data_IF_977792116013
#
_entry.id   IF_977792116013
#
_cell.length_a   1.000
_cell.length_b   1.000
_cell.length_c   1.000
_cell.angle_alpha   90.00
_cell.angle_beta   90.00
_cell.angle_gamma   90.00
#
_symmetry.space_group_name_H-M   'P 1'
#
loop_
_entity.id
_entity.type
_entity.pdbx_description
1 polymer ?
#
# COMPACT_ATOMS: atom_id res chain seq x y z
N UNK A 1 -1.13 -1.30 19.08
CA UNK A 1 -2.15 -2.51 17.68
C UNK A 1 -2.46 -1.95 16.58
N UNK A 2 -3.25 -0.77 16.84
CA UNK A 2 -3.99 -0.30 15.20
C UNK A 2 -3.07 -0.08 14.13
N UNK A 3 -2.64 0.63 14.93
CA UNK A 3 -1.05 1.06 14.06
C UNK A 3 0.14 0.56 13.49
N UNK A 4 0.39 -0.47 13.69
CA UNK A 4 0.84 -1.81 13.27
C UNK A 4 0.26 -2.17 12.21
N UNK A 5 -1.15 -2.73 12.82
CA UNK A 5 -1.83 -3.36 11.48
C UNK A 5 -2.37 -2.51 10.07
N UNK A 6 -2.06 -1.29 10.68
CA UNK A 6 -2.10 -0.45 9.02
C UNK A 6 -1.20 -0.56 8.21
N UNK A 7 -0.12 -0.14 9.35
CA UNK A 7 1.63 -0.36 8.74
C UNK A 7 2.08 -1.31 7.83
N UNK A 8 1.47 -2.80 8.41
CA UNK A 8 1.40 -4.09 8.12
C UNK A 8 0.94 -4.67 6.70
N UNK A 9 -0.72 -3.90 6.32
CA UNK A 9 -1.30 -3.85 5.55
C UNK A 9 -1.18 -3.18 4.80
N UNK A 10 -0.57 -1.74 4.89
CA UNK A 10 0.08 -1.05 3.45
C UNK A 10 1.41 -2.08 3.05
N UNK A 11 2.43 -2.02 3.80
CA UNK A 11 3.58 -2.66 3.51
C UNK A 11 3.54 -4.05 2.78
N UNK A 12 2.43 -5.01 3.01
CA UNK A 12 1.84 -5.73 2.00
C UNK A 12 1.06 -5.86 0.53
N UNK A 13 0.60 -4.06 0.50
CA UNK A 13 -0.53 -3.62 -0.30
C UNK A 13 0.33 -3.43 -1.49
N UNK A 14 1.55 -2.69 -1.35
CA UNK A 14 2.55 -1.94 -1.50
C UNK A 14 3.16 -3.43 -2.91
N UNK A 15 3.58 -4.57 -2.38
CA UNK A 15 4.66 -5.17 -3.22
C UNK A 15 3.18 -6.07 -4.08
N UNK A 16 2.51 -6.60 -3.42
CA UNK A 16 0.98 -6.96 -4.36
C UNK A 16 0.47 -6.09 -5.30
N UNK A 17 -0.36 -4.83 -4.89
CA UNK A 17 -0.11 -3.94 -6.17
C UNK A 17 0.64 -3.72 -7.44
N UNK A 18 2.26 -3.65 -6.87
CA UNK A 18 2.83 -3.54 -8.26
C UNK A 18 2.91 -5.21 -8.90
N UNK A 19 2.75 -6.31 -8.25
CA UNK A 19 3.08 -7.56 -9.02
C UNK A 19 1.88 -7.74 -9.79
N UNK A 20 0.45 -7.01 -9.40
CA UNK A 20 -1.10 -6.44 -10.00
C UNK A 20 -0.53 -5.79 -11.12
N UNK A 21 0.03 -5.24 -11.64
CA UNK A 21 0.46 -4.05 -12.53
C UNK A 21 1.19 -4.58 -13.19
N UNK A 22 3.04 -5.50 -12.76
CA UNK A 22 3.39 -5.95 -13.46
C UNK A 22 2.71 -7.35 -14.06
N UNK A 23 1.74 -8.08 -14.06
CA UNK A 23 0.95 -8.90 -14.39
C UNK A 23 0.11 -8.53 -15.82
N UNK A 24 -0.96 -7.46 -15.48
CA UNK A 24 -1.63 -6.47 -16.37
C UNK A 24 -0.74 -6.29 -17.26
N UNK A 25 -0.13 -5.37 -16.87
CA UNK A 25 1.60 -5.57 -18.62
C UNK A 25 2.21 -6.03 -19.03
N UNK A 26 2.04 -7.55 -18.85
CA UNK A 26 2.44 -8.77 -19.04
C UNK A 26 3.75 -8.83 -19.19
N UNK A 27 4.79 -8.30 -17.93
CA UNK A 27 5.77 -8.31 -17.77
C UNK A 27 5.89 -9.47 -16.66
N UNK A 28 5.14 -9.65 -15.86
CA UNK A 28 5.39 -10.71 -14.92
C UNK A 28 4.03 -12.14 -15.33
N UNK A 29 4.50 -13.14 -15.88
CA UNK A 29 3.80 -14.30 -17.00
C UNK A 29 3.55 -15.15 -15.51
N UNK A 30 3.31 -14.96 -14.32
CA UNK A 30 3.31 -16.25 -13.20
C UNK A 30 2.10 -16.02 -12.20
N UNK A 31 1.42 -16.94 -11.92
CA UNK A 31 1.22 -18.46 -13.10
C UNK A 31 1.08 -18.03 -13.93
N UNK A 32 0.99 -19.00 -15.21
CA UNK A 32 0.79 -19.06 -16.48
C UNK A 32 -0.86 -19.07 -17.16
N UNK A 33 -1.64 -20.10 -16.21
CA UNK A 33 -3.19 -19.30 -15.90
C UNK A 33 -3.36 -18.19 -15.49
N UNK A 34 -2.67 -17.61 -15.14
CA UNK A 34 -3.52 -16.12 -14.46
C UNK A 34 -4.53 -15.68 -15.32
N UNK A 35 -5.36 -15.16 -14.36
CA UNK A 35 -6.59 -14.08 -14.73
C UNK A 35 -5.96 -12.67 -15.46
N UNK A 36 -4.91 -12.43 -14.57
CA UNK A 36 -4.51 -11.34 -14.58
C UNK A 36 -3.36 -10.61 -15.90
N UNK A 37 -2.78 -11.66 -16.35
CA UNK A 37 -2.13 -11.05 -17.19
C UNK A 37 -2.73 -10.50 -18.26
N UNK A 38 -1.66 -9.59 -19.09
CA UNK A 38 -2.40 -8.99 -20.05
C UNK A 38 -3.80 -7.96 -20.47
N UNK A 39 -4.15 -7.71 -19.00
CA UNK A 39 -5.74 -7.43 -18.74
C UNK A 39 -5.38 -5.92 -18.03
N UNK A 40 -5.57 -4.50 -18.93
CA UNK A 40 -5.62 -3.16 -18.17
C UNK A 40 -6.39 -2.92 -17.18
N UNK A 41 -7.59 -3.84 -16.79
CA UNK A 41 -8.27 -4.17 -15.59
C UNK A 41 -7.14 -4.04 -14.26
N UNK A 42 -6.64 -5.05 -14.88
CA UNK A 42 -5.49 -5.70 -13.52
C UNK A 42 -4.40 -4.31 -13.26
N UNK A 43 -3.68 -3.42 -14.26
CA UNK A 43 -2.96 -2.51 -14.10
C UNK A 43 -3.67 -1.04 -13.34
N UNK A 44 -4.92 -1.12 -13.24
CA UNK A 44 -5.60 -0.02 -12.88
C UNK A 44 -5.78 -0.47 -11.56
N UNK A 45 -5.96 -2.00 -10.90
CA UNK A 45 -6.31 -2.09 -9.81
C UNK A 45 -4.90 -2.16 -9.21
N UNK A 46 -4.16 -2.82 -9.57
CA UNK A 46 -2.90 -3.06 -8.95
C UNK A 46 -2.52 -1.38 -8.43
N UNK A 47 -2.04 -0.24 -9.44
CA UNK A 47 -1.89 1.05 -9.59
C UNK A 47 -2.74 1.41 -7.68
N UNK A 48 -4.05 1.57 -7.89
CA UNK A 48 -4.90 1.91 -6.29
C UNK A 48 -4.29 1.32 -5.55
N UNK A 49 -4.14 -0.39 -5.78
CA UNK A 49 -3.69 -0.67 -4.25
C UNK A 49 -2.41 -0.11 -3.72
N UNK A 50 -0.99 -0.55 -4.66
CA UNK A 50 0.11 0.20 -4.43
C UNK A 50 -0.15 1.88 -4.07
N UNK A 51 -0.72 2.65 -4.09
CA UNK A 51 -1.01 4.35 -3.87
C UNK A 51 -2.14 3.86 -2.70
N UNK A 52 -2.63 3.06 -2.26
CA UNK A 52 -3.45 3.18 -1.19
C UNK A 52 -2.73 2.34 0.02
N UNK A 53 -1.77 1.42 -0.37
CA UNK A 53 -0.54 0.94 0.66
C UNK A 53 0.43 2.18 0.76
N UNK A 54 0.45 2.68 0.13
CA UNK A 54 1.40 4.17 0.41
C UNK A 54 0.88 4.67 0.88
N UNK A 55 0.01 5.15 0.58
CA UNK A 55 -0.97 5.90 2.09
C UNK A 55 -1.27 5.63 3.08
N UNK A 56 -1.29 4.55 3.75
CA UNK A 56 -1.86 3.80 4.82
C UNK A 56 -0.35 4.08 5.51
N UNK A 57 0.90 3.60 5.21
CA UNK A 57 2.43 3.62 5.54
C UNK A 57 2.45 4.99 5.93
N UNK A 58 2.51 5.79 4.68
CA UNK A 58 2.86 7.51 4.43
C UNK A 58 2.09 8.04 5.91
N UNK A 59 0.97 7.82 5.36
CA UNK A 59 -0.54 8.61 6.65
C UNK A 59 -0.37 8.30 7.98
N UNK A 60 0.21 7.20 8.36
CA UNK A 60 0.62 6.56 9.40
C UNK A 60 2.20 7.18 9.95
N UNK A 61 2.83 7.97 9.01
CA UNK A 61 4.00 8.47 9.59
C UNK A 61 3.46 10.29 10.04
N UNK A 62 2.66 10.47 8.80
CA UNK A 62 1.80 12.22 9.04
C UNK A 62 1.11 12.42 9.75
N UNK A 63 0.53 11.48 10.21
CA UNK A 63 -0.16 12.02 11.35
C UNK A 63 -0.12 11.69 13.00
N UNK A 64 0.07 12.93 13.32
CA UNK A 64 1.32 13.05 14.98
C UNK A 64 0.43 12.12 15.39
N UNK A 65 1.09 11.21 16.46
CA UNK A 65 0.58 10.25 17.45
C UNK A 65 0.15 11.41 18.17
N UNK A 66 -1.03 11.13 18.89
CA UNK A 66 -1.50 11.91 20.17
C UNK A 66 -0.59 12.24 21.38
N UNK A 67 0.17 11.02 21.32
CA UNK A 67 1.32 11.14 22.42
C UNK A 67 2.44 12.32 22.09
N UNK A 68 2.49 12.85 20.76
CA UNK A 68 3.71 13.69 19.92
C UNK A 68 2.79 14.91 20.70
N UNK A 69 1.71 15.23 19.91
CA UNK A 69 0.78 16.47 19.97
C UNK A 69 0.50 16.93 21.88
N UNK A 70 0.91 15.82 23.02
CA UNK A 70 0.97 15.92 23.98
C UNK A 70 1.61 16.54 24.70
N UNK A 71 3.01 15.88 24.28
CA UNK A 71 4.52 16.18 24.70
C UNK A 71 4.91 17.54 23.81
N UNK A 72 4.19 18.52 23.43
CA UNK A 72 4.13 19.94 22.60
C UNK A 72 3.89 20.60 23.70
N UNK A 73 2.70 20.31 23.69
CA UNK A 73 1.94 21.07 24.77
C UNK A 73 2.18 20.99 26.10
N UNK A 74 3.20 20.55 26.64
CA UNK A 74 3.23 20.82 28.00
C UNK A 74 4.52 21.25 28.03
N UNK A 75 5.24 21.85 26.87
CA UNK A 75 6.90 22.65 26.41
C UNK A 75 6.68 23.65 26.28
N UNK A 76 5.15 24.39 26.63
CA UNK A 76 4.80 25.58 26.33
C UNK A 76 4.12 25.74 27.81
#
# INVERSE_FOLDING_TARGET
>A
MRQTILILAGLLAIPFGALFVLQGLGMVRWPSSSFMIDSRTWVLRGAILAVLGAVLVGGARLVPTRAERKRSRRRD
#
